data_IF_184863689413
#
_entry.id   IF_184863689413
#
_cell.length_a   1.000
_cell.length_b   1.000
_cell.length_c   1.000
_cell.angle_alpha   90.00
_cell.angle_beta   90.00
_cell.angle_gamma   90.00
#
_symmetry.space_group_name_H-M   'P 1'
#
loop_
_entity.id
_entity.type
_entity.pdbx_description
1 polymer ?
#
# COMPACT_ATOMS: atom_id res chain seq x y z
N UNK A 1 21.44 -18.24 9.99
CA UNK A 1 20.04 -17.71 9.94
C UNK A 1 19.25 -18.16 8.62
N UNK A 2 18.30 -18.23 9.00
CA UNK A 2 16.92 -18.79 7.90
C UNK A 2 15.93 -17.95 7.70
N UNK A 3 16.50 -16.94 6.64
CA UNK A 3 15.82 -16.20 6.07
C UNK A 3 14.48 -16.87 5.49
N UNK A 4 13.38 -16.71 5.13
CA UNK A 4 12.16 -17.48 4.16
C UNK A 4 12.03 -16.08 3.42
N UNK A 5 12.58 -16.78 1.75
CA UNK A 5 12.55 -15.52 0.65
C UNK A 5 11.12 -16.27 0.20
N UNK A 6 10.58 -15.07 -0.69
CA UNK A 6 9.34 -15.56 -1.73
C UNK A 6 9.71 -15.14 -3.13
N UNK A 7 9.79 -16.48 -3.83
CA UNK A 7 10.50 -16.20 -5.40
C UNK A 7 9.36 -16.73 -6.09
N UNK A 8 9.32 -15.77 -7.52
CA UNK A 8 8.69 -16.05 -8.65
C UNK A 8 9.36 -16.85 -9.68
N UNK A 9 8.63 -18.10 -10.48
CA UNK A 9 9.65 -18.93 -10.95
C UNK A 9 9.30 -18.62 -12.73
N UNK A 10 10.17 -17.90 -13.09
CA UNK A 10 10.64 -17.92 -14.76
C UNK A 10 9.22 -18.09 -15.43
N UNK A 11 8.47 -16.57 -15.89
CA UNK A 11 8.86 -16.11 -17.44
C UNK A 11 8.06 -14.73 -17.75
N UNK A 12 8.56 -13.35 -17.75
CA UNK A 12 7.28 -12.30 -16.95
C UNK A 12 7.17 -12.31 -15.63
N UNK A 13 8.17 -12.62 -15.01
CA UNK A 13 7.32 -12.74 -13.72
C UNK A 13 7.25 -11.66 -12.93
N UNK A 14 6.07 -11.21 -12.21
CA UNK A 14 5.50 -10.37 -11.20
C UNK A 14 4.78 -11.32 -10.45
N UNK A 15 5.42 -10.92 -9.52
CA UNK A 15 4.74 -11.26 -7.68
C UNK A 15 3.47 -10.19 -7.62
N UNK A 16 2.12 -10.93 -7.59
CA UNK A 16 1.32 -10.17 -6.86
C UNK A 16 1.28 -10.59 -5.35
N UNK A 17 0.87 -9.33 -4.87
CA UNK A 17 0.96 -9.28 -2.75
C UNK A 17 -0.44 -9.23 -3.22
N UNK A 18 -1.59 -9.90 -2.32
CA UNK A 18 -2.34 -9.18 -1.55
C UNK A 18 -2.75 -9.37 -0.18
N UNK A 19 -3.39 -7.86 0.64
CA UNK A 19 -3.11 -7.84 1.45
C UNK A 19 -4.88 -8.67 1.87
N UNK A 20 -5.40 -9.31 3.54
CA UNK A 20 -6.23 -8.71 4.14
C UNK A 20 -6.75 -7.52 5.30
N UNK A 21 -6.15 -6.78 4.70
CA UNK A 21 -6.55 -5.07 5.18
C UNK A 21 -5.81 -4.33 4.22
N UNK A 22 -6.67 -3.18 4.26
CA UNK A 22 -6.19 -2.19 3.25
C UNK A 22 -4.66 -1.73 4.39
N UNK A 23 -3.39 -1.40 3.21
CA UNK A 23 -2.32 -0.71 3.70
C UNK A 23 -1.78 0.39 3.26
N UNK A 24 -1.04 1.52 3.44
CA UNK A 24 -0.74 2.97 3.40
C UNK A 24 0.51 2.94 2.52
N UNK A 25 1.26 1.93 3.19
CA UNK A 25 2.65 1.63 3.16
C UNK A 25 3.47 0.31 2.80
N UNK A 26 4.09 0.16 2.21
CA UNK A 26 4.81 -1.52 1.98
C UNK A 26 6.24 -0.47 1.97
N UNK A 27 7.35 -1.23 2.79
CA UNK A 27 8.77 -1.73 2.59
C UNK A 27 9.26 -3.08 2.63
N UNK A 28 10.25 -3.48 1.76
CA UNK A 28 10.77 -4.62 1.43
C UNK A 28 12.50 -4.34 1.12
N UNK A 29 13.28 -5.88 1.22
CA UNK A 29 14.58 -5.61 1.04
C UNK A 29 14.23 -5.97 -0.53
N UNK A 30 14.70 -5.98 -1.38
CA UNK A 30 14.96 -6.72 -2.60
C UNK A 30 16.35 -7.43 -3.35
N UNK A 31 16.22 -7.97 -4.59
CA UNK A 31 17.49 -8.22 -5.20
C UNK A 31 17.13 -8.87 -6.33
N UNK A 32 17.93 -8.12 -7.61
CA UNK A 32 17.69 -8.60 -8.89
C UNK A 32 18.75 -9.41 -9.54
N UNK A 33 18.32 -10.43 -10.25
CA UNK A 33 19.39 -11.40 -10.92
C UNK A 33 19.72 -10.78 -12.45
N UNK A 34 20.98 -10.04 -12.36
CA UNK A 34 21.05 -9.68 -14.17
C UNK A 34 22.27 -10.00 -14.51
N UNK A 35 21.86 -11.36 -15.13
CA UNK A 35 22.94 -12.17 -15.80
C UNK A 35 23.78 -11.27 -16.89
N UNK A 36 25.01 -11.24 -17.08
CA UNK A 36 26.01 -10.55 -18.21
C UNK A 36 26.77 -9.53 -17.30
N UNK A 37 28.07 -9.45 -17.56
CA UNK A 37 28.73 -8.73 -17.83
C UNK A 37 29.72 -8.72 -18.59
N UNK A 38 30.28 -7.14 -19.61
CA UNK A 38 31.09 -6.48 -18.37
C UNK A 38 31.05 -5.33 -17.58
N UNK A 39 30.22 -4.47 -18.11
CA UNK A 39 29.11 -3.35 -17.68
C UNK A 39 27.97 -3.64 -16.49
N UNK A 40 28.52 -3.19 -14.97
CA UNK A 40 27.20 -3.51 -14.35
C UNK A 40 25.66 -2.72 -15.09
N UNK A 41 24.72 -3.37 -15.64
CA UNK A 41 23.75 -2.00 -15.55
C UNK A 41 22.99 -2.12 -14.57
N UNK A 42 22.18 -1.29 -14.04
CA UNK A 42 20.95 -1.48 -12.89
C UNK A 42 19.79 -2.08 -13.57
N UNK A 43 19.34 -2.98 -12.65
CA UNK A 43 18.16 -3.95 -12.67
C UNK A 43 16.85 -2.76 -12.08
N UNK A 44 15.79 -2.71 -12.64
CA UNK A 44 14.96 -1.98 -12.41
C UNK A 44 13.41 -3.27 -11.49
N UNK A 45 13.16 -2.88 -10.49
CA UNK A 45 11.85 -3.32 -10.01
C UNK A 45 11.14 -2.11 -9.91
N UNK A 46 9.65 -2.69 -10.97
CA UNK A 46 8.64 -1.94 -10.64
C UNK A 46 7.25 -2.31 -9.56
N UNK A 47 6.90 -1.37 -8.99
CA UNK A 47 6.12 -1.52 -8.36
C UNK A 47 4.58 -1.37 -8.85
N UNK A 48 3.53 -1.75 -8.87
CA UNK A 48 2.69 -1.27 -9.73
C UNK A 48 0.97 -1.79 -9.25
N UNK A 49 0.68 -0.17 -8.32
CA UNK A 49 -0.77 -0.60 -7.19
C UNK A 49 -1.96 -0.27 -7.77
N UNK A 50 -3.18 -0.04 -7.56
CA UNK A 50 -4.25 0.59 -7.80
C UNK A 50 -4.54 1.86 -7.34
N UNK A 51 -3.71 2.32 -6.69
CA UNK A 51 -3.45 3.96 -5.90
C UNK A 51 -1.92 4.29 -6.56
N UNK A 52 -1.22 3.65 -7.78
CA UNK A 52 0.35 4.70 -7.91
C UNK A 52 0.94 3.18 -8.73
N UNK A 53 2.28 3.44 -9.31
CA UNK A 53 3.49 2.95 -9.47
C UNK A 53 4.56 3.74 -8.99
N UNK A 54 5.69 2.78 -8.86
CA UNK A 54 6.90 3.16 -8.53
C UNK A 54 7.94 2.19 -8.80
N UNK A 55 8.67 3.02 -9.71
CA UNK A 55 10.19 1.94 -10.24
C UNK A 55 11.60 2.92 -9.39
N UNK A 56 12.18 1.49 -9.32
CA UNK A 56 13.46 1.98 -8.54
C UNK A 56 14.53 1.05 -9.14
N UNK A 57 15.82 1.75 -9.34
CA UNK A 57 16.55 1.19 -10.00
C UNK A 57 17.45 0.53 -8.61
N UNK A 58 18.32 -0.90 -8.75
CA UNK A 58 19.17 -2.07 -8.19
C UNK A 58 20.28 -0.84 -8.25
N UNK A 59 21.14 -0.88 -6.86
CA UNK A 59 21.98 -0.36 -6.18
C UNK A 59 23.57 -1.45 -6.65
N UNK A 60 24.26 -0.66 -7.58
CA UNK A 60 25.34 -1.72 -8.56
C UNK A 60 26.18 -2.22 -7.37
N UNK A 61 26.05 -3.19 -6.52
CA UNK A 61 27.22 -3.65 -5.73
C UNK A 61 28.32 -4.44 -5.90
N UNK A 62 28.21 -4.89 -7.56
CA UNK A 62 28.91 -5.90 -8.29
C UNK A 62 28.70 -7.63 -8.23
N UNK A 63 28.78 -8.34 -8.91
CA UNK A 63 28.37 -9.45 -9.23
C UNK A 63 26.78 -9.34 -9.94
N UNK A 64 26.12 -10.66 -9.88
CA UNK A 64 25.24 -10.61 -10.99
C UNK A 64 24.10 -10.52 -9.71
N UNK A 65 23.93 -10.33 -8.27
CA UNK A 65 22.75 -10.17 -7.89
C UNK A 65 22.82 -8.77 -7.37
N UNK A 66 22.20 -7.28 -7.43
CA UNK A 66 22.07 -6.00 -7.38
C UNK A 66 20.96 -5.66 -6.82
N UNK A 67 20.83 -4.89 -5.97
CA UNK A 67 19.07 -4.79 -4.92
C UNK A 67 19.21 -3.53 -4.11
N UNK A 68 18.43 -3.46 -3.07
CA UNK A 68 18.12 -1.91 -2.14
C UNK A 68 17.13 -2.20 -1.23
N UNK A 69 16.62 -1.05 -0.99
CA UNK A 69 15.15 -1.21 -0.12
C UNK A 69 13.96 -0.80 -0.92
N UNK A 70 13.39 -1.02 -1.38
CA UNK A 70 11.82 -0.44 -1.58
C UNK A 70 11.08 -0.04 -1.13
N UNK A 71 10.63 0.74 -0.78
CA UNK A 71 9.64 1.87 -0.18
C UNK A 71 8.85 2.59 -1.30
N UNK A 72 7.49 2.37 -1.07
CA UNK A 72 5.73 2.52 -1.46
C UNK A 72 5.27 3.03 -0.65
N UNK A 73 4.58 4.22 -0.81
CA UNK A 73 3.55 4.94 0.81
C UNK A 73 2.35 5.50 -0.37
N UNK A 74 0.85 5.81 -0.08
CA UNK A 74 0.16 6.37 -1.04
C UNK A 74 -0.82 6.97 -0.09
N UNK A 75 -1.35 8.11 0.02
CA UNK A 75 -2.36 8.40 1.10
C UNK A 75 -4.13 7.76 0.91
N UNK A 76 -3.81 6.94 -0.41
CA UNK A 76 -5.08 6.09 -0.14
C UNK A 76 -4.41 4.98 -0.48
N UNK A 77 -5.39 4.24 0.67
CA UNK A 77 -5.25 2.53 1.50
C UNK A 77 -5.19 2.02 -0.34
N UNK A 78 -4.59 0.86 0.03
CA UNK A 78 -4.77 -0.29 -1.20
C UNK A 78 -4.33 -1.45 -0.40
N UNK A 79 -5.19 -2.34 -1.06
CA UNK A 79 -4.80 -3.94 -0.91
C UNK A 79 -4.28 -4.67 -1.42
N UNK A 80 -3.44 -4.49 -2.81
CA UNK A 80 -2.77 -5.08 -3.43
C UNK A 80 -1.80 -4.01 -4.33
N UNK A 81 -0.47 -5.25 -4.67
CA UNK A 81 0.64 -4.56 -5.13
C UNK A 81 0.66 -5.56 -6.07
N UNK A 82 1.64 -5.37 -7.71
CA UNK A 82 2.25 -5.94 -8.68
C UNK A 82 3.59 -5.69 -8.38
N UNK A 83 4.40 -6.54 -8.37
CA UNK A 83 5.92 -6.44 -7.99
C UNK A 83 6.34 -6.90 -9.78
N UNK A 84 7.42 -6.05 -10.98
CA UNK A 84 7.76 -6.70 -12.03
C UNK A 84 9.23 -6.33 -11.81
N UNK A 85 10.22 -6.95 -12.54
CA UNK A 85 11.71 -6.75 -12.94
C UNK A 85 11.53 -6.17 -14.53
N UNK A 86 12.43 -5.50 -14.89
CA UNK A 86 12.54 -5.42 -16.56
C UNK A 86 13.47 -6.46 -17.28
N UNK A 87 13.28 -6.83 -18.02
CA UNK A 87 13.72 -7.15 -19.28
C UNK A 87 14.11 -8.77 -18.50
N UNK A 88 12.84 -9.45 -18.37
CA UNK A 88 12.70 -10.87 -17.60
C UNK A 88 13.29 -11.46 -16.60
N UNK A 89 14.38 -10.46 -15.88
CA UNK A 89 15.15 -10.65 -14.93
C UNK A 89 14.12 -11.54 -13.46
N UNK A 90 14.86 -12.38 -12.89
CA UNK A 90 14.51 -12.85 -11.79
C UNK A 90 14.46 -12.06 -10.73
N UNK A 91 13.76 -11.67 -9.80
CA UNK A 91 13.72 -10.91 -8.57
C UNK A 91 13.70 -11.97 -7.41
N UNK A 92 14.09 -11.31 -6.04
CA UNK A 92 13.63 -11.98 -4.58
C UNK A 92 13.39 -10.75 -4.04
N UNK A 93 12.19 -11.01 -2.90
CA UNK A 93 11.93 -9.86 -1.86
C UNK A 93 12.18 -10.49 -0.56
N UNK A 94 12.36 -9.70 0.29
CA UNK A 94 12.72 -10.25 1.88
C UNK A 94 12.42 -9.12 2.80
N UNK A 95 12.13 -8.95 4.17
CA UNK A 95 11.95 -8.58 4.63
C UNK A 95 10.43 -7.48 4.56
N UNK A 96 9.63 -8.06 4.17
CA UNK A 96 8.13 -7.63 3.97
C UNK A 96 7.89 -6.79 4.92
N UNK A 97 7.55 -5.43 5.61
CA UNK A 97 7.30 -4.86 6.50
C UNK A 97 6.07 -3.55 5.96
N UNK A 98 4.74 -3.67 6.50
CA UNK A 98 3.75 -2.56 6.08
C UNK A 98 3.36 -1.84 7.29
N UNK A 99 2.65 -1.13 6.88
CA UNK A 99 1.75 0.06 7.86
C UNK A 99 0.15 -0.50 7.10
N UNK A 100 -0.30 -0.33 8.37
CA UNK A 100 -1.71 -0.63 7.98
C UNK A 100 -2.65 1.00 8.20
N UNK A 101 -3.37 1.27 7.16
CA UNK A 101 -4.25 2.25 6.99
C UNK A 101 -4.82 2.24 8.47
N UNK A 102 -4.71 3.54 9.14
CA UNK A 102 -5.57 3.86 9.94
C UNK A 102 -7.30 3.87 9.92
N UNK A 103 -7.85 2.71 10.48
CA UNK A 103 -9.11 2.72 10.28
C UNK A 103 -9.90 4.19 10.13
N UNK A 104 -10.29 4.53 9.35
CA UNK A 104 -11.03 5.45 8.97
C UNK A 104 -12.67 5.81 10.12
N UNK A 105 -12.47 6.16 10.94
CA UNK A 105 -13.93 5.91 11.94
C UNK A 105 -14.93 6.53 11.10
N UNK A 106 -16.14 6.06 10.92
CA UNK A 106 -17.15 5.97 10.30
C UNK A 106 -17.72 7.53 10.34
N UNK A 107 -17.92 7.66 9.43
CA UNK A 107 -17.92 9.28 9.39
C UNK A 107 -18.68 9.80 10.42
N UNK A 108 -17.79 10.31 11.33
CA UNK A 108 -18.88 11.24 12.51
C UNK A 108 -19.79 12.50 11.79
N UNK A 109 -19.74 12.66 10.58
CA UNK A 109 -20.65 13.54 10.19
C UNK A 109 -22.32 12.71 9.82
N UNK A 110 -22.84 11.51 10.17
CA UNK A 110 -23.51 10.67 10.32
C UNK A 110 -24.62 10.89 11.83
N UNK A 111 -23.47 11.05 12.57
CA UNK A 111 -23.67 11.11 13.96
C UNK A 111 -24.10 12.27 14.26
N UNK A 112 -23.07 13.40 13.88
CA UNK A 112 -23.76 14.48 13.98
C UNK A 112 -24.69 14.98 13.50
N UNK A 113 -25.06 14.57 12.18
CA UNK A 113 -26.37 14.92 11.19
C UNK A 113 -27.29 14.24 12.24
N UNK A 114 -27.36 13.44 12.72
CA UNK A 114 -28.05 12.90 13.31
C UNK A 114 -28.79 13.09 14.74
N UNK A 115 -27.41 13.44 15.57
CA UNK A 115 -27.57 14.71 16.71
C UNK A 115 -28.54 15.86 16.43
N UNK A 116 -27.87 16.75 15.39
CA UNK A 116 -27.96 17.71 14.69
C UNK A 116 -30.06 18.20 14.71
N UNK A 117 -30.23 16.92 13.80
CA UNK A 117 -31.38 17.04 13.66
C UNK A 117 -32.78 16.56 14.85
N UNK A 118 -31.88 15.77 15.47
CA UNK A 118 -32.59 15.32 16.89
C UNK A 118 -32.61 16.79 17.82
N UNK A 119 -31.62 17.30 18.00
CA UNK A 119 -31.60 18.52 18.71
C UNK A 119 -32.54 19.77 18.02
N UNK A 120 -32.76 19.59 16.92
CA UNK A 120 -33.22 20.79 15.82
C UNK A 120 -35.48 20.23 16.64
N UNK A 121 -35.19 19.23 15.95
CA UNK A 121 -36.61 18.59 16.57
C UNK A 121 -37.16 18.76 18.25
N UNK A 122 -36.48 18.65 19.04
CA UNK A 122 -36.55 18.38 20.16
C UNK A 122 -37.01 20.12 20.46
N UNK A 123 -36.03 21.42 19.93
CA UNK A 123 -36.59 22.17 20.20
C UNK A 123 -37.48 22.87 19.72
N UNK A 124 -38.14 22.45 18.68
CA UNK A 124 -39.13 22.65 18.03
C UNK A 124 -40.24 21.77 18.91
N UNK A 125 -40.36 20.68 19.35
CA UNK A 125 -41.63 20.16 19.68
C UNK A 125 -41.67 20.97 21.53
N UNK A 126 -40.70 22.04 21.59
CA UNK A 126 -40.92 22.29 22.97
C UNK A 126 -41.54 23.63 23.18
N UNK A 127 -41.23 24.33 21.66
CA UNK A 127 -41.99 25.83 21.31
C UNK A 127 -43.47 25.69 21.23
N UNK A 128 -43.79 24.36 20.70
CA UNK A 128 -45.47 24.02 20.22
C UNK A 128 -46.02 23.77 21.52
N UNK A 129 -45.29 23.29 22.83
CA UNK A 129 -45.94 22.89 23.79
C UNK A 129 -46.58 24.04 24.41
N UNK A 130 -45.73 25.26 24.51
CA UNK A 130 -45.19 26.59 25.61
C UNK A 130 -46.77 27.46 24.52
N UNK A 131 -46.74 27.18 23.34
CA UNK A 131 -47.64 27.77 22.57
C UNK A 131 -49.53 27.50 23.08
N UNK A 132 -49.77 26.48 23.25
CA UNK A 132 -50.91 25.65 23.77
C UNK A 132 -51.08 25.82 25.67
N UNK A 133 -50.04 26.30 26.36
CA UNK A 133 -50.18 26.62 27.73
C UNK A 133 -51.51 28.06 27.81
N UNK A 134 -51.42 28.84 27.23
CA UNK A 134 -51.87 30.13 26.67
C UNK A 134 -53.46 30.04 26.30
#
# INVERSE_FOLDING_TARGET
MSGQMLYAPSTSDSLTISFNMPVDRVQFNWAINIPGFPTPQPGLLILTSPVGSLTQSSAVVGGSFQGGTFIFSSTIPFTTFRLSANNNNLFAIDNLTMNTAAAIPEPTTMMLLGSGLAGIAAKVRKRRKADREE
#
